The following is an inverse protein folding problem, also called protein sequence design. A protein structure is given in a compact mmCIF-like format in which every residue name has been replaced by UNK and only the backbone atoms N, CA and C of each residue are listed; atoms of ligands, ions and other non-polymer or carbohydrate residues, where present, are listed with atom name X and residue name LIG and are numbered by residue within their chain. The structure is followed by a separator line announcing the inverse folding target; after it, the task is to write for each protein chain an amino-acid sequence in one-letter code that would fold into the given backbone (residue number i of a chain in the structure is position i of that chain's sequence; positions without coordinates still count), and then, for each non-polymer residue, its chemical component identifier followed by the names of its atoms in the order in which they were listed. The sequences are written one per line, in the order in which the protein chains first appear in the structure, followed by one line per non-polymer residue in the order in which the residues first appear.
data_IF_713821878599
#
_entry.id   IF_713821878599
#
_cell.length_a   1.000
_cell.length_b   1.000
_cell.length_c   1.000
_cell.angle_alpha   90.00
_cell.angle_beta   90.00
_cell.angle_gamma   90.00
#
_symmetry.space_group_name_H-M   'P 1'
#
loop_
_entity.id
_entity.type
_entity.pdbx_description
1 polymer ?
#
# COMPACT_ATOMS: atom_id res chain seq x y z
N UNK A 1 6.43 15.91 18.44
CA UNK A 1 7.53 15.22 18.96
C UNK A 1 8.33 16.69 19.98
N UNK A 2 8.05 17.64 19.81
CA UNK A 2 9.11 19.15 20.92
C UNK A 2 8.46 19.24 22.14
N UNK A 3 6.87 19.25 21.56
CA UNK A 3 5.80 19.90 22.84
C UNK A 3 5.40 19.16 24.12
N UNK A 4 5.88 17.90 24.30
CA UNK A 4 5.70 16.88 25.10
C UNK A 4 6.96 16.98 25.82
N UNK A 5 8.27 17.42 25.58
CA UNK A 5 9.52 17.52 26.18
C UNK A 5 9.53 18.49 27.25
N UNK A 6 8.82 19.26 26.76
CA UNK A 6 9.47 21.04 27.90
C UNK A 6 8.44 20.69 29.42
N UNK A 7 7.84 19.89 29.04
CA UNK A 7 6.67 19.79 30.81
C UNK A 7 7.80 18.62 32.01
N UNK A 8 8.46 18.34 31.40
CA UNK A 8 9.46 17.65 32.82
C UNK A 8 10.94 18.36 32.88
N UNK A 9 11.24 19.25 33.28
CA UNK A 9 12.50 19.68 34.43
C UNK A 9 12.78 18.45 34.90
N UNK A 10 14.20 18.85 33.86
CA UNK A 10 15.42 18.17 34.48
C UNK A 10 16.09 18.10 35.59
N UNK A 11 15.73 16.70 36.87
CA UNK A 11 16.61 16.86 37.69
C UNK A 11 17.77 16.07 37.77
N UNK A 12 19.04 16.06 37.56
CA UNK A 12 20.52 16.08 37.41
C UNK A 12 20.93 14.92 38.38
N UNK A 13 19.58 14.97 39.81
CA UNK A 13 19.86 14.27 40.61
C UNK A 13 19.21 13.32 40.78
N UNK A 14 18.03 12.98 40.41
CA UNK A 14 17.18 11.76 40.31
C UNK A 14 17.93 10.56 39.48
N UNK A 15 18.34 9.50 40.47
CA UNK A 15 18.77 8.34 39.83
C UNK A 15 17.52 7.31 39.44
N UNK A 16 16.69 7.80 39.28
CA UNK A 16 15.43 6.54 39.08
C UNK A 16 14.96 6.98 37.33
N UNK A 17 15.88 6.30 36.54
CA UNK A 17 15.92 6.59 35.66
C UNK A 17 15.06 5.61 34.82
N UNK A 18 14.75 4.84 35.29
CA UNK A 18 14.00 3.54 34.86
C UNK A 18 12.54 4.34 34.09
N UNK A 19 11.63 5.19 34.51
CA UNK A 19 10.16 5.66 33.32
C UNK A 19 11.05 6.63 32.48
N UNK A 20 12.50 6.77 32.67
CA UNK A 20 13.53 7.69 30.98
C UNK A 20 13.26 6.74 29.93
N UNK A 21 13.77 5.13 30.58
CA UNK A 21 14.98 4.96 29.79
C UNK A 21 13.67 3.18 29.39
N UNK A 22 12.96 2.92 30.05
CA UNK A 22 11.89 2.15 29.76
C UNK A 22 11.32 2.17 28.59
N UNK A 23 10.37 2.79 28.17
CA UNK A 23 9.42 2.96 27.15
C UNK A 23 9.95 3.13 25.94
N UNK A 24 11.15 3.92 25.86
CA UNK A 24 12.57 3.63 24.79
C UNK A 24 13.27 2.33 24.05
N UNK A 25 13.44 1.62 25.53
CA UNK A 25 14.15 0.47 25.31
C UNK A 25 13.11 -0.99 25.32
N UNK A 26 11.94 -0.98 25.83
CA UNK A 26 10.29 -1.25 24.89
C UNK A 26 10.01 -1.25 23.57
N UNK A 27 10.06 0.17 22.86
CA UNK A 27 10.12 -0.22 22.02
C UNK A 27 11.30 -0.30 21.04
N UNK A 28 12.36 0.29 21.61
CA UNK A 28 13.71 -0.82 20.79
C UNK A 28 13.25 -2.41 20.68
N UNK A 29 13.16 -2.64 22.03
CA UNK A 29 12.69 -4.06 22.10
C UNK A 29 11.99 -4.99 21.29
N UNK A 30 10.62 -4.18 20.98
CA UNK A 30 9.86 -4.39 20.28
C UNK A 30 10.25 -4.35 18.71
N UNK A 31 11.12 -3.68 18.04
CA UNK A 31 11.52 -3.33 16.90
C UNK A 31 12.26 -4.72 16.56
N UNK A 32 13.41 -4.50 17.31
CA UNK A 32 14.97 -5.25 17.11
C UNK A 32 14.90 -6.83 17.92
N UNK A 33 14.19 -7.00 18.95
CA UNK A 33 14.86 -7.93 19.24
C UNK A 33 13.68 -9.43 18.55
N UNK A 34 14.53 -10.62 18.16
CA UNK A 34 14.22 -12.12 17.23
C UNK A 34 12.92 -12.29 18.03
N UNK A 35 11.74 -11.63 18.36
CA UNK A 35 10.29 -12.27 18.41
C UNK A 35 9.81 -13.47 17.74
N UNK A 36 8.69 -13.96 17.87
CA UNK A 36 7.93 -14.76 16.73
C UNK A 36 7.81 -13.84 15.54
N UNK A 37 7.34 -12.53 15.78
CA UNK A 37 6.66 -11.68 14.99
C UNK A 37 7.77 -11.19 14.38
N UNK A 38 8.47 -10.28 14.90
CA UNK A 38 9.51 -10.03 14.67
C UNK A 38 10.36 -11.37 13.16
N UNK A 39 10.70 -11.98 13.83
CA UNK A 39 11.21 -13.11 12.64
C UNK A 39 10.31 -13.35 11.57
N UNK A 40 8.81 -13.11 11.37
CA UNK A 40 7.84 -13.37 10.89
C UNK A 40 7.98 -12.09 9.96
N UNK A 41 7.98 -10.46 9.99
CA UNK A 41 8.19 -9.80 9.68
C UNK A 41 9.28 -9.48 8.73
N UNK A 42 10.30 -9.56 9.17
CA UNK A 42 12.13 -9.74 8.38
C UNK A 42 11.98 -10.72 7.56
N UNK A 43 11.25 -11.98 7.72
CA UNK A 43 11.23 -12.55 6.57
C UNK A 43 10.28 -12.21 5.75
N UNK A 44 9.18 -12.29 5.83
CA UNK A 44 7.74 -11.43 4.80
C UNK A 44 8.74 -10.58 3.78
N UNK A 45 9.63 -9.25 4.73
CA UNK A 45 9.86 -8.21 3.87
C UNK A 45 11.26 -8.63 3.15
N UNK A 46 11.74 -9.21 3.55
CA UNK A 46 13.21 -10.22 2.83
C UNK A 46 12.10 -11.30 1.73
N UNK A 47 11.48 -11.63 1.79
CA UNK A 47 10.79 -12.26 1.00
C UNK A 47 10.34 -11.32 -0.50
N UNK A 48 9.41 -10.37 -0.04
CA UNK A 48 9.01 -9.34 -0.81
C UNK A 48 10.14 -8.40 -1.35
N UNK A 49 11.07 -8.11 -1.02
CA UNK A 49 12.28 -7.59 -1.27
C UNK A 49 12.99 -8.31 -2.50
N UNK A 50 13.04 -10.02 -2.74
CA UNK A 50 13.58 -10.73 -3.22
C UNK A 50 12.43 -10.94 -4.70
N UNK A 51 11.44 -10.58 -3.91
CA UNK A 51 10.37 -11.11 -5.41
C UNK A 51 10.23 -9.97 -6.20
N UNK A 52 10.43 -8.79 -5.69
CA UNK A 52 9.95 -7.36 -6.59
C UNK A 52 11.51 -7.45 -6.73
N UNK A 53 12.93 -7.66 -6.52
CA UNK A 53 14.33 -7.42 -7.32
C UNK A 53 14.08 -8.62 -8.63
N UNK A 54 13.85 -9.82 -8.33
CA UNK A 54 13.46 -10.47 -9.64
C UNK A 54 12.45 -10.34 -10.66
N UNK A 55 11.35 -9.37 -10.58
CA UNK A 55 10.45 -8.99 -11.29
C UNK A 55 11.46 -7.62 -11.96
N UNK A 56 11.91 -6.71 -11.24
CA UNK A 56 12.97 -5.51 -11.77
C UNK A 56 13.97 -6.47 -12.51
N UNK A 57 14.73 -6.95 -12.65
CA UNK A 57 16.10 -7.80 -12.97
C UNK A 57 15.36 -8.34 -13.97
N UNK A 58 13.95 -8.79 -14.30
CA UNK A 58 13.52 -9.72 -15.58
C UNK A 58 13.20 -8.62 -16.29
N UNK A 59 12.82 -7.65 -16.10
CA UNK A 59 12.24 -6.50 -16.91
C UNK A 59 13.70 -5.71 -17.55
N UNK A 60 14.30 -5.50 -16.68
CA UNK A 60 16.06 -4.76 -17.10
C UNK A 60 16.43 -5.69 -18.18
N UNK A 61 16.16 -7.20 -17.81
CA UNK A 61 17.05 -8.17 -18.90
C UNK A 61 16.19 -7.79 -20.67
N UNK A 62 15.01 -7.56 -20.60
CA UNK A 62 14.05 -7.24 -21.78
C UNK A 62 14.64 -5.93 -22.49
N UNK A 63 15.36 -6.33 -23.14
CA UNK A 63 16.00 -5.01 -24.26
C UNK A 63 14.88 -4.33 -25.31
N UNK A 64 14.08 -5.47 -25.73
CA UNK A 64 13.28 -5.10 -26.51
C UNK A 64 11.91 -4.56 -26.97
N UNK A 65 11.31 -4.83 -25.56
CA UNK A 65 10.02 -3.69 -25.51
C UNK A 65 9.86 -3.12 -24.63
N UNK A 66 10.46 -2.27 -23.84
CA UNK A 66 10.62 -1.27 -22.98
C UNK A 66 10.42 -1.74 -21.40
N UNK A 67 9.90 -1.20 -20.36
CA UNK A 67 9.95 -1.45 -19.18
C UNK A 67 8.27 -1.77 -18.82
N UNK A 68 7.37 -2.19 -19.47
CA UNK A 68 6.24 -2.64 -19.66
C UNK A 68 5.07 -1.02 -19.22
N UNK A 69 3.97 -0.96 -19.41
CA UNK A 69 3.24 -0.15 -19.47
C UNK A 69 2.17 -0.07 -17.90
N UNK A 70 2.66 -0.56 -17.27
CA UNK A 70 2.42 -0.62 -15.75
C UNK A 70 3.42 0.70 -14.80
N UNK A 71 2.90 0.97 -13.99
CA UNK A 71 3.47 1.99 -12.86
C UNK A 71 5.20 1.12 -12.65
N UNK A 72 5.17 -0.12 -12.57
CA UNK A 72 6.92 -0.11 -12.59
C UNK A 72 7.67 -0.06 -14.24
N UNK A 73 7.00 -0.09 -14.69
CA UNK A 73 7.52 0.10 -16.05
C UNK A 73 7.75 1.89 -16.29
N UNK A 74 6.63 2.36 -15.74
CA UNK A 74 6.64 4.23 -16.04
C UNK A 74 8.07 4.58 -14.68
N UNK A 75 8.20 3.77 -13.61
CA UNK A 75 9.06 4.49 -12.46
C UNK A 75 10.39 3.98 -12.96
N UNK A 76 10.47 2.37 -13.94
CA UNK A 76 11.91 2.35 -14.34
C UNK A 76 12.02 3.23 -15.74
N UNK A 77 11.17 3.70 -16.76
CA UNK A 77 11.16 4.27 -17.47
C UNK A 77 11.52 5.57 -17.43
N UNK A 78 10.85 6.46 -16.28
CA UNK A 78 11.53 7.71 -15.21
C UNK A 78 12.65 7.58 -14.72
N UNK A 79 12.98 6.38 -13.95
CA UNK A 79 14.50 6.48 -13.90
C UNK A 79 15.89 6.58 -14.80
N UNK A 80 15.43 6.09 -15.99
CA UNK A 80 16.55 6.19 -17.04
C UNK A 80 16.45 7.35 -17.98
N UNK A 81 15.20 7.92 -17.54
CA UNK A 81 15.22 9.38 -18.50
C UNK A 81 15.65 10.91 -18.11
N UNK A 82 16.45 11.64 -19.00
CA UNK A 82 16.64 13.04 -18.65
C UNK A 82 15.22 14.05 -18.58
N UNK A 83 15.28 14.74 -17.57
CA UNK A 83 14.42 16.10 -17.77
C UNK A 83 14.19 16.80 -19.15
N UNK A 84 15.54 16.07 -20.22
CA UNK A 84 14.85 16.75 -21.90
C UNK A 84 14.78 15.58 -22.14
N UNK A 85 14.05 14.42 -21.83
CA UNK A 85 13.87 13.23 -22.67
C UNK A 85 14.94 11.84 -23.47
N UNK A 86 15.94 12.47 -22.69
CA UNK A 86 17.04 11.58 -23.67
C UNK A 86 17.45 10.22 -22.56
N UNK A 87 17.32 9.08 -23.36
CA UNK A 87 17.65 8.13 -22.01
C UNK A 87 19.55 8.01 -21.60
N UNK A 88 19.45 8.36 -20.31
CA UNK A 88 20.71 7.82 -19.40
C UNK A 88 21.11 6.62 -19.15
N UNK A 89 22.44 6.23 -19.42
CA UNK A 89 22.14 4.31 -19.02
C UNK A 89 22.80 4.63 -17.59
N UNK A 90 23.00 5.46 -16.76
CA UNK A 90 22.69 5.35 -14.97
C UNK A 90 21.53 5.63 -14.65
N UNK A 91 20.48 4.69 -13.53
CA UNK A 91 20.14 5.06 -12.94
C UNK A 91 19.77 6.49 -11.96
N UNK A 92 18.63 7.17 -11.75
CA UNK A 92 18.80 8.73 -11.20
C UNK A 92 18.32 7.98 -9.41
N UNK A 93 17.70 6.64 -9.16
CA UNK A 93 17.41 6.07 -7.96
C UNK A 93 18.10 4.55 -7.92
N UNK A 94 18.43 4.46 -6.81
CA UNK A 94 19.15 3.49 -6.61
C UNK A 94 17.97 2.18 -6.31
N UNK A 95 18.37 1.10 -7.02
CA UNK A 95 17.32 -0.24 -6.93
C UNK A 95 16.73 -0.16 -5.42
N UNK A 96 17.04 0.07 -4.73
CA UNK A 96 16.27 -0.14 -3.11
C UNK A 96 15.51 0.78 -3.10
N UNK A 97 15.85 2.07 -3.47
CA UNK A 97 14.83 2.94 -3.89
C UNK A 97 13.42 2.73 -4.55
N UNK A 98 13.78 2.32 -5.61
CA UNK A 98 12.58 2.25 -6.98
C UNK A 98 11.96 1.08 -6.03
N UNK A 99 12.30 0.11 -5.40
CA UNK A 99 11.77 -0.93 -4.45
C UNK A 99 10.89 -0.18 -3.61
N UNK A 100 11.29 0.63 -2.84
CA UNK A 100 10.67 0.90 -1.56
C UNK A 100 9.45 1.56 -2.17
N UNK A 101 9.68 2.52 -3.28
CA UNK A 101 8.85 3.26 -3.70
C UNK A 101 7.78 2.30 -4.37
N UNK A 102 8.02 1.90 -5.10
CA UNK A 102 7.07 0.53 -5.38
C UNK A 102 6.60 -0.24 -4.54
N UNK A 103 6.83 -0.53 -3.35
CA UNK A 103 6.17 -0.96 -1.72
C UNK A 103 4.89 0.17 -1.72
N UNK A 104 5.62 1.15 -1.18
CA UNK A 104 4.66 1.99 -1.15
C UNK A 104 3.50 2.65 -1.83
N UNK A 105 3.52 2.47 -2.71
CA UNK A 105 2.08 2.71 -4.09
C UNK A 105 1.46 1.40 -3.57
N UNK A 106 1.49 0.13 -3.64
CA UNK A 106 1.33 -1.25 -4.14
C UNK A 106 0.80 -1.03 -2.57
N UNK A 107 1.05 -1.23 -1.31
CA UNK A 107 0.53 -1.30 0.17
C UNK A 107 -0.68 -0.22 0.24
N UNK A 108 -0.35 1.28 -0.31
CA UNK A 108 -1.75 2.06 -0.64
C UNK A 108 -2.64 1.78 -0.87
N UNK A 109 -2.52 1.04 -2.43
CA UNK A 109 -3.70 0.59 -3.19
C UNK A 109 -3.94 -0.75 -2.92
N UNK A 110 -3.38 -1.50 -2.27
CA UNK A 110 -4.08 -2.82 -1.98
C UNK A 110 -4.71 -3.06 -0.69
N UNK A 111 -4.19 -2.82 0.30
CA UNK A 111 -4.86 -2.81 1.63
C UNK A 111 -6.14 -2.11 1.64
N UNK A 112 -6.06 -0.88 1.44
CA UNK A 112 -7.19 0.19 1.40
C UNK A 112 -8.61 -0.65 0.34
N UNK A 113 -8.20 -1.25 -0.67
CA UNK A 113 -9.40 -1.43 -1.88
C UNK A 113 -9.19 -2.42 -1.28
N UNK A 114 -8.37 -3.87 -0.57
CA UNK A 114 -9.23 -5.21 -0.37
C UNK A 114 -10.00 -4.91 1.05
N UNK A 115 -9.79 -4.13 2.16
CA UNK A 115 -10.48 -4.26 3.14
C UNK A 115 -11.74 -3.65 2.80
N UNK A 116 -12.04 -2.64 1.92
CA UNK A 116 -13.10 -1.73 1.71
C UNK A 116 -14.18 -2.51 1.10
N UNK A 117 -13.36 -3.82 0.24
CA UNK A 117 -13.78 -4.92 -0.38
C UNK A 117 -14.87 -6.18 0.13
N UNK A 118 -14.02 -6.26 1.02
CA UNK A 118 -14.09 -7.06 2.14
C UNK A 118 -15.50 -6.90 3.26
N UNK A 119 -15.59 -5.81 3.41
CA UNK A 119 -16.53 -4.71 4.36
C UNK A 119 -17.96 -4.78 3.48
N UNK A 120 -17.58 -4.55 2.36
CA UNK A 120 -18.75 -4.25 1.24
C UNK A 120 -19.11 -5.80 1.14
N UNK A 121 -19.05 -6.63 0.76
CA UNK A 121 -19.21 -8.30 0.96
C UNK A 121 -19.67 -8.41 1.69
N UNK A 122 -19.25 -8.03 3.22
CA UNK A 122 -19.68 -8.48 4.29
C UNK A 122 -21.30 -7.99 4.74
N UNK A 123 -20.74 -7.18 4.55
CA UNK A 123 -22.62 -6.01 4.61
C UNK A 123 -23.20 -6.49 3.29
N UNK A 124 -23.16 -6.85 2.64
CA UNK A 124 -24.17 -7.40 1.21
C UNK A 124 -24.79 -8.70 2.16
N UNK A 125 -23.38 -9.80 2.15
CA UNK A 125 -24.03 -10.96 3.08
C UNK A 125 -25.27 -10.80 4.16
N UNK A 126 -24.90 -10.02 4.85
CA UNK A 126 -25.83 -9.56 6.27
C UNK A 126 -27.05 -9.16 5.72
N UNK A 127 -27.30 -8.50 4.80
CA UNK A 127 -28.18 -7.57 4.47
C UNK A 127 -28.58 -8.27 2.47
N UNK A 128 -29.42 -9.13 2.17
CA UNK A 128 -29.79 -10.14 1.71
C UNK A 128 -30.70 -8.85 0.63
N UNK A 129 -31.63 -8.29 1.18
CA UNK A 129 -32.40 -6.84 0.36
C UNK A 129 -31.57 -6.33 -0.03
N UNK A 130 -30.62 -5.72 0.43
CA UNK A 130 -29.52 -4.51 -0.35
C UNK A 130 -28.94 -5.37 -1.49
N UNK A 131 -28.32 -6.57 -1.23
CA UNK A 131 -27.92 -7.39 -2.39
C UNK A 131 -28.73 -7.68 -3.54
N UNK A 132 -29.64 -7.94 -3.44
CA UNK A 132 -30.80 -8.17 -4.72
C UNK A 132 -31.31 -7.38 -4.56
N UNK A 133 -31.34 -5.66 -4.39
CA UNK A 133 -31.45 -4.37 -5.17
C UNK A 133 -30.20 -3.99 -6.08
N UNK A 134 -29.05 -3.92 -5.46
CA UNK A 134 -27.32 -3.99 -6.26
C UNK A 134 -27.47 -5.02 -7.34
N UNK A 135 -27.93 -6.49 -7.37
CA UNK A 135 -27.89 -7.32 -8.54
C UNK A 135 -28.71 -6.35 -9.54
N UNK A 136 -30.32 -6.41 -9.33
CA UNK A 136 -31.68 -5.94 -9.87
C UNK A 136 -30.99 -4.66 -10.79
N UNK A 137 -30.24 -3.71 -9.99
CA UNK A 137 -29.58 -2.29 -10.64
C UNK A 137 -28.83 -2.44 -11.54
N UNK A 138 -28.07 -3.65 -11.23
CA UNK A 138 -26.92 -3.94 -12.62
C UNK A 138 -27.73 -4.61 -13.53
N UNK A 139 -28.35 -5.58 -13.06
CA UNK A 139 -28.90 -6.44 -14.28
C UNK A 139 -29.86 -5.31 -15.41
N UNK A 140 -30.20 -4.01 -14.68
CA UNK A 140 -31.09 -3.30 -15.30
C UNK A 140 -29.94 -2.34 -16.19
N UNK A 141 -29.13 -1.85 -15.50
CA UNK A 141 -28.30 -0.53 -16.24
C UNK A 141 -27.26 -1.83 -17.46
N UNK A 142 -26.69 -2.61 -16.80
CA UNK A 142 -25.75 -3.03 -17.36
C UNK A 142 -25.88 -4.37 -18.69
N UNK A 143 -27.22 -4.87 -18.48
CA UNK A 143 -27.78 -6.09 -19.38
C UNK A 143 -27.01 -6.97 -19.50
N UNK A 144 -26.50 -7.76 -18.33
CA UNK A 144 -25.72 -8.80 -18.66
C UNK A 144 -24.09 -8.68 -19.42
N UNK A 145 -23.44 -7.64 -20.25
CA UNK A 145 -22.49 -7.39 -20.15
C UNK A 145 -21.59 -6.72 -19.25
N UNK A 146 -20.11 -6.61 -19.27
CA UNK A 146 -19.05 -6.14 -18.44
C UNK A 146 -19.36 -4.73 -18.27
N UNK A 147 -19.44 -4.58 -16.87
CA UNK A 147 -19.97 -2.98 -16.41
C UNK A 147 -18.80 -2.56 -17.06
N UNK A 148 -19.24 -0.79 -17.85
CA UNK A 148 -17.81 0.16 -18.39
C UNK A 148 -18.02 0.98 -17.75
N UNK A 149 -17.37 2.49 -17.65
CA UNK A 149 -17.04 3.51 -16.93
C UNK A 149 -18.46 4.21 -17.31
N UNK A 150 -18.65 4.15 -18.36
CA UNK A 150 -20.19 4.98 -18.91
C UNK A 150 -21.36 4.45 -18.06
N UNK A 151 -21.37 2.99 -17.82
CA UNK A 151 -22.24 2.27 -17.54
C UNK A 151 -22.67 3.02 -15.49
N UNK A 152 -21.50 3.24 -15.23
CA UNK A 152 -21.22 3.63 -13.53
C UNK A 152 -21.83 4.63 -13.69
N UNK A 153 -22.09 5.64 -14.72
CA UNK A 153 -23.00 6.86 -14.03
C UNK A 153 -24.50 6.38 -14.06
N UNK A 154 -25.08 5.76 -14.46
CA UNK A 154 -25.91 4.83 -14.41
C UNK A 154 -26.73 4.78 -13.10
N UNK A 155 -25.39 3.50 -12.66
CA UNK A 155 -25.78 3.29 -11.35
C UNK A 155 -26.10 4.03 -10.19
N UNK A 156 -27.43 5.09 -10.42
CA UNK A 156 -28.11 5.47 -9.17
C UNK A 156 -27.93 4.88 -7.78
N UNK A 157 -28.02 5.14 -6.29
CA UNK A 157 -28.69 5.34 -5.40
C UNK A 157 -29.81 5.19 -5.29
N UNK A 158 -30.78 4.05 -5.69
CA UNK A 158 -32.19 4.25 -5.37
C UNK A 158 -32.56 4.71 -4.04
N UNK A 159 -33.01 5.95 -3.43
CA UNK A 159 -32.93 6.64 -2.48
C UNK A 159 -34.13 6.41 -2.12
N UNK A 160 -35.01 5.68 -2.70
CA UNK A 160 -36.63 5.22 -2.87
C UNK A 160 -36.85 4.25 -1.44
N UNK A 161 -36.44 4.57 -0.19
CA UNK A 161 -36.88 3.74 0.83
C UNK A 161 -35.45 2.72 1.98
N UNK A 162 -35.04 4.41 2.12
CA UNK A 162 -34.42 3.47 3.45
C UNK A 162 -35.23 3.70 4.76
N UNK A 163 -35.77 3.42 5.67
CA UNK A 163 -36.76 4.04 6.94
C UNK A 163 -35.27 5.14 7.92
#
# INVERSE_FOLDING_TARGET
MKAEADAVAMDVRDHDYVPRVMPHFLAWKEQYFPTESNRLRWMLERKLKMTLMAVIQARLASKGSGYGDDLLGLMLQACFMTEQGEKRDELTLTMDEIIDEYKTFFFAGHETTSHLLTWTMFWLSVYPEWQERLRAEVLRECRKANPTADMLSKLKRDDNGAP
#
